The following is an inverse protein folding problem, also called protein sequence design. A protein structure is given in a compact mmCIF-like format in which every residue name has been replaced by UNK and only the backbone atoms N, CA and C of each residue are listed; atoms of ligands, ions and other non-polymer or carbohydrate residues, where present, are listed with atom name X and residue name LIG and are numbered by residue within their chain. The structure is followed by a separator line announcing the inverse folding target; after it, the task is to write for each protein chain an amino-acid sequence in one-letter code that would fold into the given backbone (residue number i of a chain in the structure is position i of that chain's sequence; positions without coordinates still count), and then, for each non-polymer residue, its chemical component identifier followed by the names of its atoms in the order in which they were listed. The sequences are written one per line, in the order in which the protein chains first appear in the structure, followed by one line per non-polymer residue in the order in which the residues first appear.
data_IF_795136756990
#
_entry.id   IF_795136756990
#
_cell.length_a   1.000
_cell.length_b   1.000
_cell.length_c   1.000
_cell.angle_alpha   90.00
_cell.angle_beta   90.00
_cell.angle_gamma   90.00
#
_symmetry.space_group_name_H-M   'P 1'
#
loop_
_entity.id
_entity.type
_entity.pdbx_description
1 polymer ?
#
# COMPACT_ATOMS: atom_id res chain seq x y z
N UNK A 1 31.41 -14.25 -5.72
CA UNK A 1 29.75 -14.23 -4.84
C UNK A 1 29.17 -12.92 -4.83
N UNK A 2 28.12 -12.69 -5.30
CA UNK A 2 27.67 -11.56 -5.54
C UNK A 2 27.15 -11.40 -3.64
N UNK A 3 27.42 -9.81 -3.03
CA UNK A 3 26.79 -10.03 -1.59
C UNK A 3 25.14 -9.64 -2.05
N UNK A 4 24.83 -10.68 -1.99
CA UNK A 4 22.51 -10.24 -2.18
C UNK A 4 22.58 -9.72 -0.34
N UNK A 5 22.87 -9.72 0.34
CA UNK A 5 22.67 -9.33 1.87
C UNK A 5 22.71 -7.91 1.60
N UNK A 6 24.23 -7.69 1.42
CA UNK A 6 24.37 -6.33 1.06
C UNK A 6 23.83 -4.99 0.00
N UNK A 7 23.55 -6.15 -1.00
CA UNK A 7 22.56 -5.41 -1.72
C UNK A 7 21.51 -4.92 -1.39
N UNK A 8 20.55 -5.69 -0.62
CA UNK A 8 19.30 -5.36 -0.32
C UNK A 8 19.70 -4.25 0.87
N UNK A 9 20.45 -4.51 2.14
CA UNK A 9 20.76 -3.56 2.83
C UNK A 9 20.92 -1.78 1.93
N UNK A 10 21.64 -1.78 1.08
CA UNK A 10 21.79 -0.81 0.46
C UNK A 10 20.65 -0.50 -0.48
N UNK A 11 19.69 -1.17 -1.00
CA UNK A 11 18.51 -0.91 -1.31
C UNK A 11 17.59 -0.16 -0.59
N UNK A 12 17.44 -0.85 1.06
CA UNK A 12 16.87 0.04 2.60
C UNK A 12 17.48 1.36 2.70
N UNK A 13 18.98 1.33 2.62
CA UNK A 13 19.48 2.32 2.76
C UNK A 13 19.18 3.73 1.74
N UNK A 14 19.14 3.20 0.28
CA UNK A 14 18.43 4.26 -0.26
C UNK A 14 17.47 4.44 -0.18
N UNK A 15 15.97 3.82 -0.26
CA UNK A 15 14.22 4.01 0.41
C UNK A 15 15.02 5.13 1.42
N UNK A 16 15.17 4.90 2.67
CA UNK A 16 15.40 5.66 3.63
C UNK A 16 15.92 7.09 3.22
N UNK A 17 16.87 7.41 2.53
CA UNK A 17 17.53 8.25 2.38
C UNK A 17 16.52 9.30 0.95
N UNK A 18 15.95 8.15 0.11
CA UNK A 18 14.84 9.35 -0.80
C UNK A 18 13.61 9.67 0.03
N UNK A 19 13.08 8.97 1.09
CA UNK A 19 12.06 8.90 1.71
C UNK A 19 11.90 10.10 2.45
N UNK A 20 12.82 10.83 3.30
CA UNK A 20 13.75 11.80 3.71
C UNK A 20 13.66 12.83 3.51
N UNK A 21 14.20 12.87 1.77
CA UNK A 21 14.44 13.59 0.89
C UNK A 21 13.03 14.17 0.09
N UNK A 22 12.70 13.30 0.26
CA UNK A 22 11.16 13.93 -0.52
C UNK A 22 9.84 14.16 0.77
N UNK A 23 10.07 13.93 1.69
CA UNK A 23 9.51 14.65 3.10
C UNK A 23 9.58 15.96 3.26
N UNK A 24 10.83 16.16 3.14
CA UNK A 24 11.89 17.39 2.97
C UNK A 24 10.99 18.74 2.24
N UNK A 25 10.95 18.04 0.97
CA UNK A 25 10.35 18.85 -0.45
C UNK A 25 9.25 18.77 0.28
N UNK A 26 8.40 17.74 0.70
CA UNK A 26 7.19 17.93 1.13
C UNK A 26 6.64 18.91 2.63
N UNK A 27 7.58 19.35 3.40
CA UNK A 27 7.41 20.09 3.95
C UNK A 27 8.07 21.53 3.63
N UNK A 28 8.07 21.80 2.57
CA UNK A 28 8.32 23.04 1.73
C UNK A 28 6.68 23.86 1.63
N UNK A 29 5.92 22.78 0.93
CA UNK A 29 4.96 23.30 1.33
C UNK A 29 3.95 23.98 2.40
N UNK A 30 3.18 25.07 2.40
CA UNK A 30 2.64 25.39 3.41
C UNK A 30 0.65 25.13 3.37
N UNK A 31 0.83 24.41 4.70
CA UNK A 31 -0.77 23.17 4.71
C UNK A 31 -2.23 24.29 4.13
N UNK A 32 -1.93 25.73 4.43
CA UNK A 32 -3.38 26.82 4.77
C UNK A 32 -3.72 27.04 3.40
N UNK A 33 -2.56 27.01 2.37
CA UNK A 33 -2.75 27.66 1.00
C UNK A 33 -3.16 26.80 -0.10
N UNK A 34 -3.58 27.17 -0.92
CA UNK A 34 -3.40 26.54 -2.28
C UNK A 34 -2.38 26.15 -3.16
N UNK A 35 -2.26 24.50 -3.28
CA UNK A 35 -0.63 24.26 -3.93
C UNK A 35 -0.77 25.09 -5.23
N UNK A 36 -1.72 25.15 -5.99
CA UNK A 36 -1.75 26.36 -7.35
C UNK A 36 -1.06 27.74 -7.20
N UNK A 37 -0.70 28.08 -5.34
CA UNK A 37 -0.29 29.40 -5.41
C UNK A 37 1.15 29.05 -5.00
N UNK A 38 1.68 27.96 -4.65
CA UNK A 38 3.15 27.77 -3.85
C UNK A 38 4.05 27.82 -4.82
N UNK A 39 5.09 27.58 -4.78
CA UNK A 39 6.06 26.99 -5.44
C UNK A 39 6.27 25.46 -5.83
N UNK A 40 5.88 25.29 -7.22
CA UNK A 40 6.05 23.95 -7.43
C UNK A 40 6.98 22.68 -7.44
N UNK A 41 6.94 22.08 -6.54
CA UNK A 41 8.09 20.52 -6.26
C UNK A 41 7.38 20.09 -7.12
N UNK A 42 6.55 19.53 -7.50
CA UNK A 42 5.86 18.07 -7.60
C UNK A 42 6.53 17.30 -8.94
N UNK A 43 7.66 17.72 -9.57
CA UNK A 43 8.48 17.43 -10.72
C UNK A 43 9.57 17.26 -9.68
N UNK A 44 10.30 17.71 -8.83
CA UNK A 44 11.68 17.05 -7.88
C UNK A 44 10.89 15.51 -7.08
N UNK A 45 10.01 15.96 -6.62
CA UNK A 45 9.59 15.40 -5.80
C UNK A 45 9.20 13.85 -6.97
N UNK A 46 8.30 14.30 -8.06
CA UNK A 46 8.45 13.02 -9.19
C UNK A 46 9.31 12.20 -9.43
N UNK A 47 10.63 13.12 -9.51
CA UNK A 47 11.85 13.12 -9.75
C UNK A 47 12.64 11.81 -9.02
N UNK A 48 12.73 12.22 -7.73
CA UNK A 48 13.07 11.38 -6.47
C UNK A 48 12.41 9.80 -6.25
N UNK A 49 11.22 10.05 -6.68
CA UNK A 49 10.02 8.69 -6.31
C UNK A 49 10.57 7.87 -7.50
N UNK A 50 10.81 8.48 -8.73
CA UNK A 50 11.25 7.55 -10.03
C UNK A 50 12.38 6.99 -9.61
N UNK A 51 13.56 7.82 -9.02
CA UNK A 51 15.12 7.27 -9.26
C UNK A 51 14.86 6.14 -8.03
N UNK A 52 13.84 5.87 -6.65
CA UNK A 52 13.90 4.97 -6.34
C UNK A 52 13.23 3.70 -6.69
N UNK A 53 12.01 3.96 -7.31
CA UNK A 53 11.27 2.84 -8.23
C UNK A 53 12.61 2.50 -9.32
N UNK A 54 13.62 3.32 -9.81
CA UNK A 54 14.45 2.79 -11.02
C UNK A 54 15.90 2.12 -10.07
N UNK A 55 16.11 1.90 -8.43
CA UNK A 55 16.98 1.30 -7.99
C UNK A 55 16.31 -0.18 -8.04
N UNK A 56 14.73 -0.16 -7.30
CA UNK A 56 14.14 -1.71 -7.15
C UNK A 56 13.84 -2.06 -8.42
N UNK A 57 13.48 -1.72 -10.15
CA UNK A 57 13.84 -2.33 -10.97
C UNK A 57 15.15 -3.00 -11.39
N UNK A 58 16.16 -2.49 -11.12
CA UNK A 58 17.49 -2.96 -11.60
C UNK A 58 17.86 -3.99 -10.88
N UNK A 59 17.64 -3.48 -9.21
CA UNK A 59 17.86 -4.79 -8.21
C UNK A 59 16.83 -6.22 -8.92
N UNK A 60 15.76 -6.07 -9.30
CA UNK A 60 14.95 -6.98 -9.83
C UNK A 60 15.21 -7.51 -11.45
N UNK A 61 16.12 -6.80 -11.66
CA UNK A 61 16.34 -7.23 -13.26
C UNK A 61 17.76 -7.76 -13.07
N UNK A 62 18.53 -7.33 -12.43
CA UNK A 62 19.99 -8.38 -12.03
C UNK A 62 19.83 -9.16 -11.03
N UNK A 63 18.79 -10.13 -11.05
CA UNK A 63 18.46 -10.80 -9.90
C UNK A 63 18.11 -12.36 -10.84
N UNK A 64 19.25 -12.53 -11.62
CA UNK A 64 18.71 -13.36 -12.45
C UNK A 64 20.06 -14.51 -11.62
N UNK A 65 20.67 -14.00 -10.59
CA UNK A 65 21.18 -14.79 -9.36
C UNK A 65 20.44 -14.86 -8.18
N UNK A 66 19.40 -14.62 -8.15
CA UNK A 66 18.47 -14.43 -6.69
C UNK A 66 18.56 -15.38 -6.02
N UNK A 67 19.45 -15.72 -4.59
CA UNK A 67 19.09 -17.06 -3.97
C UNK A 67 17.93 -17.62 -3.91
N UNK A 68 17.70 -18.69 -3.76
CA UNK A 68 15.98 -18.90 -3.85
C UNK A 68 15.49 -18.56 -2.50
N UNK A 69 14.38 -17.92 -2.60
CA UNK A 69 13.88 -17.81 -1.46
C UNK A 69 13.96 -18.94 -0.37
N UNK A 70 13.85 -18.86 1.29
CA UNK A 70 14.46 -19.52 2.38
C UNK A 70 13.45 -19.55 3.14
N UNK A 71 12.89 -20.57 4.16
CA UNK A 71 12.29 -20.27 5.63
C UNK A 71 10.77 -19.82 5.13
N UNK A 72 10.81 -18.65 5.68
CA UNK A 72 9.15 -17.79 5.65
C UNK A 72 8.75 -17.50 4.55
N UNK A 73 9.85 -16.92 3.76
CA UNK A 73 9.57 -16.14 2.54
C UNK A 73 9.51 -17.23 1.25
N UNK A 74 10.36 -18.69 1.54
CA UNK A 74 9.78 -19.22 0.20
C UNK A 74 8.42 -19.57 0.88
N UNK A 75 7.92 -20.23 2.11
CA UNK A 75 6.38 -20.35 2.32
C UNK A 75 5.68 -19.18 1.16
N UNK A 76 6.17 -18.45 1.53
CA UNK A 76 5.31 -17.04 1.42
C UNK A 76 5.31 -16.63 -0.71
N UNK A 77 6.09 -17.08 -1.32
CA UNK A 77 6.59 -16.97 -2.48
C UNK A 77 5.70 -17.79 -3.32
N UNK A 78 5.70 -19.33 -2.37
CA UNK A 78 5.63 -20.53 -2.94
C UNK A 78 3.88 -20.65 -2.83
N UNK A 79 3.01 -19.88 -2.13
CA UNK A 79 1.86 -19.32 -2.20
C UNK A 79 1.47 -18.20 -3.26
N UNK A 80 2.41 -17.34 -3.58
CA UNK A 80 2.39 -16.53 -4.69
C UNK A 80 1.84 -17.03 -6.07
N UNK A 81 0.51 -16.91 -6.72
CA UNK A 81 0.13 -17.46 -7.93
C UNK A 81 0.19 -15.84 -8.69
N UNK A 82 0.81 -15.73 -10.05
CA UNK A 82 0.61 -14.21 -10.80
C UNK A 82 -0.93 -14.84 -11.88
N UNK A 83 -2.13 -14.29 -11.26
CA UNK A 83 -3.10 -15.19 -12.19
C UNK A 83 -3.06 -14.17 -13.51
N UNK A 84 -3.74 -15.18 -14.09
CA UNK A 84 -3.73 -15.22 -15.83
C UNK A 84 -5.03 -14.19 -15.67
N UNK A 85 -4.78 -12.97 -16.35
CA UNK A 85 -5.43 -12.12 -16.03
C UNK A 85 -7.17 -12.76 -16.26
N UNK A 86 -8.00 -12.53 -15.89
CA UNK A 86 -9.45 -12.88 -15.31
C UNK A 86 -10.15 -13.24 -16.55
N UNK A 87 -10.84 -14.18 -16.83
CA UNK A 87 -11.16 -14.83 -17.94
C UNK A 87 -12.28 -13.53 -18.82
N UNK A 88 -12.17 -12.82 -18.56
CA UNK A 88 -12.90 -11.64 -18.80
C UNK A 88 -12.90 -10.26 -20.09
N UNK A 89 -11.38 -10.12 -20.34
CA UNK A 89 -10.71 -9.71 -21.08
C UNK A 89 -10.40 -10.51 -22.14
N UNK A 90 -10.72 -9.83 -23.66
CA UNK A 90 -10.76 -10.53 -24.59
C UNK A 90 -9.72 -11.43 -25.57
N UNK A 91 -8.57 -10.67 -25.05
CA UNK A 91 -6.97 -10.89 -25.15
C UNK A 91 -6.36 -10.49 -24.24
N UNK A 92 -5.52 -11.33 -23.19
CA UNK A 92 -4.02 -11.31 -22.41
C UNK A 92 -3.69 -10.93 -23.32
N UNK A 93 -2.49 -9.77 -23.45
CA UNK A 93 -1.42 -9.04 -24.72
C UNK A 93 -0.40 -9.49 -23.30
N UNK A 94 1.10 -9.88 -24.15
CA UNK A 94 2.13 -10.07 -23.56
C UNK A 94 2.35 -9.00 -22.50
N UNK A 95 2.23 -7.74 -23.18
CA UNK A 95 2.31 -6.23 -21.72
C UNK A 95 1.98 -6.69 -20.75
N UNK A 96 0.36 -7.37 -20.59
CA UNK A 96 0.25 -7.36 -19.04
C UNK A 96 0.59 -7.78 -18.64
N UNK A 97 1.23 -9.74 -19.20
CA UNK A 97 1.82 -10.51 -18.26
C UNK A 97 3.06 -9.84 -18.05
N UNK A 98 3.49 -9.08 -18.66
CA UNK A 98 4.97 -8.42 -18.42
C UNK A 98 4.87 -7.64 -17.17
N UNK A 99 3.77 -6.68 -17.09
CA UNK A 99 3.20 -5.46 -16.51
C UNK A 99 3.38 -6.62 -14.69
N UNK A 100 2.19 -7.54 -14.97
CA UNK A 100 2.02 -8.75 -13.83
C UNK A 100 3.12 -9.71 -13.24
N UNK A 101 3.82 -10.18 -14.22
CA UNK A 101 5.30 -10.51 -13.66
C UNK A 101 6.01 -9.46 -13.02
N UNK A 102 6.11 -8.03 -13.41
CA UNK A 102 7.28 -7.12 -12.82
C UNK A 102 6.58 -6.50 -11.60
N UNK A 103 5.30 -6.59 -11.72
CA UNK A 103 4.59 -6.38 -9.77
C UNK A 103 5.06 -7.51 -9.17
N UNK A 104 4.90 -8.77 -9.28
CA UNK A 104 5.26 -9.81 -8.71
C UNK A 104 6.85 -9.60 -8.39
N UNK A 105 7.74 -9.38 -9.34
CA UNK A 105 9.02 -9.52 -8.79
C UNK A 105 9.32 -8.04 -7.76
N UNK A 106 8.69 -7.58 -8.42
CA UNK A 106 8.65 -6.11 -7.27
C UNK A 106 8.40 -6.20 -5.67
N UNK A 107 6.91 -7.47 -5.66
CA UNK A 107 6.45 -7.92 -4.37
C UNK A 107 7.84 -8.57 -3.97
N UNK A 108 8.27 -9.90 -4.20
CA UNK A 108 10.08 -10.33 -4.08
C UNK A 108 10.75 -9.82 -3.37
N UNK A 109 11.09 -8.64 -3.79
CA UNK A 109 11.78 -8.03 -3.66
C UNK A 109 11.83 -6.95 -2.16
N UNK A 110 10.61 -6.61 -2.03
CA UNK A 110 10.00 -5.56 -1.54
C UNK A 110 10.41 -6.76 0.16
N UNK A 111 9.36 -7.68 -0.07
CA UNK A 111 9.36 -9.01 1.17
C UNK A 111 10.72 -9.00 1.23
N UNK A 112 12.01 -9.37 0.43
CA UNK A 112 13.00 -9.61 0.81
C UNK A 112 13.76 -8.19 1.66
N UNK A 113 13.94 -6.97 1.19
CA UNK A 113 14.16 -5.97 1.77
C UNK A 113 13.55 -5.87 3.03
N UNK A 114 12.26 -6.04 3.56
CA UNK A 114 11.32 -5.74 4.50
C UNK A 114 11.95 -6.69 5.55
N UNK A 115 12.22 -8.06 5.00
CA UNK A 115 12.88 -9.16 6.06
C UNK A 115 14.14 -8.70 6.67
N UNK A 116 14.48 -7.69 6.34
CA UNK A 116 15.96 -7.18 7.29
C UNK A 116 15.23 -6.53 8.84
N UNK A 117 14.11 -6.43 8.63
CA UNK A 117 13.76 -5.44 10.01
C UNK A 117 12.70 -6.20 11.09
N UNK A 118 12.30 -6.18 12.25
CA UNK A 118 11.70 -6.61 13.08
C UNK A 118 10.17 -7.04 12.35
N UNK A 119 9.46 -5.48 12.27
CA UNK A 119 7.95 -5.52 11.42
C UNK A 119 7.90 -6.91 10.58
N UNK A 120 8.83 -6.67 9.52
CA UNK A 120 8.68 -7.49 8.12
C UNK A 120 9.27 -9.03 8.49
N UNK A 121 10.14 -9.41 9.49
CA UNK A 121 10.11 -10.80 9.78
C UNK A 121 8.73 -11.29 10.31
N UNK A 122 8.24 -10.72 11.36
CA UNK A 122 7.03 -10.68 12.13
C UNK A 122 5.44 -10.86 10.63
N UNK A 123 5.80 -9.98 9.61
CA UNK A 123 4.79 -10.29 8.45
C UNK A 123 5.09 -11.69 7.87
N UNK A 124 6.09 -11.65 8.00
CA UNK A 124 6.42 -12.81 6.87
C UNK A 124 6.45 -14.45 7.72
N UNK A 125 6.59 -14.28 9.03
CA UNK A 125 6.23 -15.31 9.32
C UNK A 125 4.37 -15.72 9.60
N UNK A 126 3.77 -14.76 9.93
CA UNK A 126 2.62 -14.33 10.01
C UNK A 126 1.92 -14.94 8.52
N UNK A 127 2.07 -14.34 7.30
CA UNK A 127 1.70 -15.02 5.98
C UNK A 127 2.38 -16.17 5.95
N UNK A 128 2.97 -16.82 6.08
CA UNK A 128 3.52 -17.80 5.77
C UNK A 128 2.76 -18.67 6.50
N UNK A 129 2.83 -18.64 8.02
CA UNK A 129 1.47 -19.41 8.76
C UNK A 129 -0.03 -19.84 8.18
N UNK A 130 0.03 -18.41 7.37
CA UNK A 130 -1.75 -18.53 6.99
C UNK A 130 -1.77 -19.89 6.19
N UNK A 131 -0.56 -19.97 4.96
CA UNK A 131 -0.73 -21.07 3.93
C UNK A 131 -1.51 -20.81 2.81
N UNK A 132 -2.56 -20.01 2.80
CA UNK A 132 -3.92 -19.53 1.87
C UNK A 132 -2.64 -18.45 0.49
N UNK A 133 -3.05 -19.07 -1.02
CA UNK A 133 -3.00 -18.67 -1.73
C UNK A 133 -3.56 -17.50 -1.68
N UNK A 134 -2.01 -16.81 -2.11
CA UNK A 134 -1.79 -15.05 -2.76
C UNK A 134 -2.54 -15.37 -4.38
N UNK A 135 -3.07 -14.38 -4.65
CA UNK A 135 -3.04 -13.88 -6.22
C UNK A 135 -2.85 -12.21 -6.54
N UNK A 136 -1.69 -11.98 -7.36
CA UNK A 136 -1.90 -10.93 -8.33
C UNK A 136 -2.49 -10.67 -9.41
N UNK A 137 -2.92 -9.74 -9.36
CA UNK A 137 -4.33 -9.91 -11.24
C UNK A 137 -4.43 -8.19 -11.14
N UNK A 138 -4.53 -7.93 -12.32
CA UNK A 138 -4.80 -6.58 -12.80
C UNK A 138 -6.49 -5.69 -12.65
N UNK A 139 -6.19 -4.83 -12.15
CA UNK A 139 -7.74 -4.09 -12.37
C UNK A 139 -7.48 -2.97 -12.77
N UNK A 140 -8.69 -2.20 -13.57
CA UNK A 140 -8.83 -1.32 -14.25
C UNK A 140 -9.75 -0.18 -13.51
N UNK A 141 -9.15 1.15 -13.27
CA UNK A 141 -9.47 2.02 -12.72
C UNK A 141 -9.94 3.36 -13.46
N UNK A 142 -10.86 4.06 -13.21
CA UNK A 142 -10.75 5.51 -13.59
C UNK A 142 -9.98 6.46 -12.92
N UNK A 143 -9.58 6.19 -12.17
CA UNK A 143 -8.56 6.91 -11.25
C UNK A 143 -6.80 6.17 -10.79
N UNK A 144 -5.80 6.41 -10.88
CA UNK A 144 -4.55 5.99 -10.72
C UNK A 144 -5.09 5.71 -9.10
N UNK A 145 -4.51 4.05 -8.36
CA UNK A 145 -3.98 3.55 -6.86
C UNK A 145 -2.62 2.83 -7.27
N UNK A 146 -2.58 3.06 -5.77
CA UNK A 146 -1.37 1.89 -4.88
C UNK A 146 -2.02 0.30 -5.38
N UNK A 147 -1.46 -0.54 -4.71
CA UNK A 147 -1.60 -1.58 -5.30
C UNK A 147 -2.70 -1.96 -3.58
N UNK A 148 -3.96 -2.70 -4.50
CA UNK A 148 -4.84 -3.07 -3.62
C UNK A 148 -5.41 -4.43 -3.34
N UNK A 149 -5.43 -4.74 -1.57
CA UNK A 149 -5.89 -6.33 -1.31
C UNK A 149 -7.47 -6.39 -1.43
N UNK A 150 -8.05 -7.03 -2.41
CA UNK A 150 -9.77 -7.37 -2.06
C UNK A 150 -9.71 -9.20 -1.80
N UNK A 151 -10.32 -9.42 -1.00
CA UNK A 151 -11.09 -10.66 -0.27
C UNK A 151 -11.31 -11.22 -1.79
N UNK A 152 -11.26 -12.62 -1.88
CA UNK A 152 -11.70 -13.33 -3.32
C UNK A 152 -13.52 -13.50 -2.67
N UNK A 153 -14.12 -13.67 -3.50
CA UNK A 153 -15.53 -13.66 -3.49
C UNK A 153 -16.04 -14.73 -2.27
N UNK A 154 -15.28 -15.68 -1.67
CA UNK A 154 -15.43 -17.02 -0.69
C UNK A 154 -14.98 -16.59 0.68
N UNK A 155 -14.36 -15.52 0.90
CA UNK A 155 -13.87 -15.55 2.42
C UNK A 155 -15.17 -14.80 3.11
N UNK A 156 -15.21 -15.25 4.44
CA UNK A 156 -15.93 -14.51 5.46
C UNK A 156 -15.38 -13.64 6.04
N UNK A 157 -15.97 -11.99 6.20
CA UNK A 157 -15.09 -11.29 6.86
C UNK A 157 -15.22 -11.90 8.53
N UNK A 158 -14.48 -11.11 9.86
CA UNK A 158 -14.80 -11.01 11.06
C UNK A 158 -16.18 -10.62 11.32
N UNK A 159 -17.06 -11.33 11.80
CA UNK A 159 -18.19 -11.47 12.42
C UNK A 159 -18.11 -10.31 13.58
N UNK A 160 -18.71 -9.58 14.16
CA UNK A 160 -19.36 -8.79 15.36
C UNK A 160 -20.05 -10.25 15.53
N UNK A 161 -19.58 -10.47 17.10
CA UNK A 161 -19.99 -11.46 17.88
C UNK A 161 -21.37 -10.30 18.41
N UNK A 162 -22.54 -11.07 18.53
CA UNK A 162 -24.02 -10.18 18.98
C UNK A 162 -23.60 -9.05 20.38
N UNK A 163 -22.87 -9.51 21.36
CA UNK A 163 -22.44 -8.31 22.37
C UNK A 163 -21.32 -8.08 22.09
N UNK A 164 -20.65 -8.01 20.68
CA UNK A 164 -19.74 -6.53 20.26
C UNK A 164 -20.04 -5.58 20.79
N UNK A 165 -21.56 -5.23 20.70
CA UNK A 165 -21.84 -3.52 20.95
C UNK A 165 -21.72 -2.70 19.51
N UNK A 166 -23.06 -2.11 19.19
CA UNK A 166 -22.54 -1.05 18.24
C UNK A 166 -21.62 0.19 19.03
N UNK A 167 -20.80 0.62 18.43
CA UNK A 167 -19.98 1.81 18.55
C UNK A 167 -20.45 2.59 19.29
N UNK A 168 -20.68 3.32 20.30
CA UNK A 168 -21.01 4.64 21.31
C UNK A 168 -20.38 5.55 20.39
N UNK A 169 -21.22 7.09 20.73
CA UNK A 169 -20.51 8.35 19.97
C UNK A 169 -19.81 8.57 20.95
N UNK A 170 -19.33 8.42 21.81
CA UNK A 170 -18.23 8.76 22.81
C UNK A 170 -17.13 8.04 22.79
N UNK A 171 -16.98 6.44 22.06
CA UNK A 171 -15.70 5.83 22.04
C UNK A 171 -14.57 6.56 21.43
N UNK A 172 -13.79 6.84 21.74
CA UNK A 172 -12.21 6.92 21.23
C UNK A 172 -11.05 6.12 20.33
N UNK A 173 -10.55 6.35 20.24
CA UNK A 173 -9.41 5.48 19.52
C UNK A 173 -8.80 4.19 20.11
N UNK A 174 -8.65 4.47 21.89
CA UNK A 174 -8.00 3.79 22.48
C UNK A 174 -9.45 2.71 22.69
N UNK A 175 -10.53 3.05 23.16
CA UNK A 175 -11.69 2.38 23.21
C UNK A 175 -11.72 1.32 22.07
N UNK A 176 -11.98 1.84 20.66
CA UNK A 176 -12.29 1.44 19.68
C UNK A 176 -11.17 0.38 19.33
N UNK A 177 -10.07 0.74 19.84
CA UNK A 177 -8.88 -0.59 19.56
C UNK A 177 -9.05 -1.51 20.46
N UNK A 178 -9.63 -1.34 21.81
CA UNK A 178 -9.84 -2.56 22.81
C UNK A 178 -11.28 -3.37 22.21
N UNK A 179 -12.20 -2.49 21.45
CA UNK A 179 -13.17 -3.14 21.15
C UNK A 179 -12.80 -4.05 19.96
N UNK A 180 -12.12 -3.44 18.98
CA UNK A 180 -11.92 -4.02 18.28
C UNK A 180 -10.64 -5.33 18.02
N UNK A 181 -10.18 -5.41 19.37
CA UNK A 181 -9.06 -6.63 19.70
C UNK A 181 -9.97 -7.74 20.34
N UNK A 182 -11.23 -7.52 20.36
CA UNK A 182 -12.38 -8.60 21.12
C UNK A 182 -12.77 -9.65 20.07
N UNK A 183 -12.97 -9.26 18.97
CA UNK A 183 -13.64 -9.20 17.99
C UNK A 183 -12.96 -10.69 17.70
N UNK A 184 -13.52 -12.13 17.35
CA UNK A 184 -13.52 -13.04 17.10
C UNK A 184 -13.68 -13.16 15.23
N UNK A 185 -12.41 -14.14 14.83
CA UNK A 185 -12.40 -13.92 13.24
C UNK A 185 -13.14 -15.13 13.11
N UNK A 186 -13.88 -14.43 11.54
CA UNK A 186 -14.37 -15.51 11.01
C UNK A 186 -13.70 -16.81 10.22
N UNK A 187 -14.07 -17.72 9.22
CA UNK A 187 -13.20 -18.62 8.85
C UNK A 187 -12.10 -18.27 7.84
N UNK A 188 -12.27 -16.93 7.42
CA UNK A 188 -11.04 -16.21 6.19
C UNK A 188 -11.18 -16.68 5.02
N UNK A 189 -10.27 -16.66 4.14
CA UNK A 189 -10.11 -16.73 2.83
C UNK A 189 -8.96 -16.13 1.92
N UNK A 190 -9.07 -16.90 0.63
CA UNK A 190 -7.79 -16.29 -0.33
C UNK A 190 -8.24 -14.85 -0.39
N UNK A 191 -6.84 -14.08 -1.35
CA UNK A 191 -6.98 -12.74 -1.40
C UNK A 191 -5.94 -12.47 -3.05
N UNK A 192 -6.37 -11.35 -3.10
CA UNK A 192 -6.15 -10.85 -4.58
C UNK A 192 -5.36 -9.84 -4.25
N UNK A 193 -4.21 -9.29 -4.62
CA UNK A 193 -3.36 -8.33 -4.32
C UNK A 193 -3.77 -7.51 -5.93
N UNK A 194 -4.80 -6.40 -6.50
CA UNK A 194 -5.05 -6.20 -7.49
C UNK A 194 -4.01 -4.72 -7.98
N UNK A 195 -3.34 -5.29 -8.96
CA UNK A 195 -2.39 -4.07 -9.46
C UNK A 195 -3.49 -3.25 -10.33
N UNK A 196 -3.62 -1.73 -10.13
CA UNK A 196 -4.62 -0.98 -10.74
C UNK A 196 -3.46 -0.72 -11.61
N UNK A 197 -4.56 0.01 -12.75
CA UNK A 197 -3.86 0.20 -14.28
C UNK A 197 -4.99 1.12 -14.54
N UNK A 198 -4.74 2.44 -14.84
CA UNK A 198 -5.50 3.42 -15.21
C UNK A 198 -5.49 4.14 -16.52
N UNK A 199 -6.55 3.89 -16.64
CA UNK A 199 -6.94 4.57 -18.23
C UNK A 199 -8.39 5.18 -18.05
N UNK A 200 -8.44 6.31 -17.96
CA UNK A 200 -9.58 7.22 -17.83
C UNK A 200 -9.96 7.63 -19.25
N UNK A 201 -8.99 7.52 -20.06
CA UNK A 201 -9.79 8.28 -21.64
C UNK A 201 -9.77 6.81 -22.52
N UNK A 202 -10.10 6.07 -22.62
CA UNK A 202 -10.35 4.98 -22.76
C UNK A 202 -11.31 4.06 -22.70
N UNK A 203 -12.50 4.11 -23.55
CA UNK A 203 -14.00 3.05 -23.24
C UNK A 203 -13.53 2.40 -23.11
N UNK A 204 -12.58 1.34 -23.46
CA UNK A 204 -12.16 -0.28 -23.58
C UNK A 204 -10.93 -0.02 -22.32
N UNK A 205 -11.17 0.23 -21.16
CA UNK A 205 -9.72 0.34 -20.53
C UNK A 205 -8.93 -1.02 -20.39
N UNK A 206 -9.30 -2.16 -20.92
CA UNK A 206 -8.27 -3.16 -21.13
C UNK A 206 -7.68 -3.28 -22.44
N UNK A 207 -7.87 -1.88 -23.11
CA UNK A 207 -6.65 -1.77 -24.12
C UNK A 207 -5.69 -0.69 -24.02
N UNK A 208 -5.38 -0.48 -22.47
CA UNK A 208 -4.70 0.10 -22.11
C UNK A 208 -3.08 -0.07 -22.50
N UNK A 209 -2.66 -1.50 -22.53
CA UNK A 209 -1.87 -1.84 -22.79
C UNK A 209 -1.22 -2.02 -24.13
N UNK A 210 -2.38 -1.55 -25.36
CA UNK A 210 -1.59 -1.18 -26.68
C UNK A 210 -1.00 0.19 -26.30
N UNK A 211 -1.10 0.70 -25.97
CA UNK A 211 -0.39 2.20 -25.42
C UNK A 211 0.40 2.66 -25.22
N UNK A 212 0.32 1.40 -23.65
CA UNK A 212 0.81 2.08 -22.16
C UNK A 212 1.93 0.84 -22.15
N UNK A 213 3.38 1.18 -21.85
CA UNK A 213 4.27 0.11 -21.57
C UNK A 213 3.95 -0.51 -20.21
N UNK A 214 4.41 -1.70 -20.13
CA UNK A 214 4.13 -2.78 -18.56
C UNK A 214 5.53 -1.47 -17.73
N UNK A 215 6.32 -1.24 -18.29
CA UNK A 215 7.58 -0.44 -17.29
C UNK A 215 6.58 0.86 -16.99
N UNK A 216 6.17 1.88 -17.67
CA UNK A 216 5.08 2.95 -17.33
C UNK A 216 4.08 3.04 -16.71
N UNK A 217 3.71 1.48 -16.35
CA UNK A 217 2.44 1.11 -15.67
C UNK A 217 3.09 0.97 -14.12
N UNK A 218 4.39 0.00 -14.42
CA UNK A 218 4.85 -0.21 -13.16
C UNK A 218 5.12 0.94 -12.10
N UNK A 219 5.85 1.63 -13.09
CA UNK A 219 5.95 3.39 -12.46
C UNK A 219 4.76 3.80 -11.62
N UNK A 220 3.67 4.43 -12.19
CA UNK A 220 2.43 4.42 -11.66
C UNK A 220 2.20 4.09 -10.59
N UNK A 221 2.22 2.42 -10.07
CA UNK A 221 1.95 1.82 -8.98
C UNK A 221 3.05 1.84 -8.26
N UNK A 222 4.42 2.07 -8.35
CA UNK A 222 5.42 1.98 -7.41
C UNK A 222 6.18 3.30 -6.77
N UNK A 223 4.99 4.43 -7.59
CA UNK A 223 5.88 5.55 -7.32
C UNK A 223 5.72 6.17 -5.27
N UNK A 224 4.98 4.73 -5.08
CA UNK A 224 4.68 5.81 -3.49
C UNK A 224 3.35 6.53 -3.64
N UNK A 225 3.21 7.11 -2.22
CA UNK A 225 1.78 8.48 -2.17
C UNK A 225 2.58 9.38 -1.06
N UNK A 226 1.53 10.39 -0.80
CA UNK A 226 1.63 11.05 0.44
C UNK A 226 0.89 10.83 1.35
N UNK A 227 1.71 10.54 2.78
CA UNK A 227 0.53 10.82 3.67
C UNK A 227 0.89 11.57 4.92
N UNK A 228 -0.62 11.73 5.54
CA UNK A 228 -0.19 12.79 6.58
C UNK A 228 -0.06 12.36 8.43
N UNK A 229 0.85 13.15 9.06
CA UNK A 229 1.19 12.73 10.21
C UNK A 229 0.02 13.34 11.38
N UNK A 230 0.11 13.23 12.53
CA UNK A 230 -0.33 13.15 13.60
C UNK A 230 -0.98 15.00 13.92
N UNK A 231 0.21 15.80 12.80
CA UNK A 231 -0.15 17.25 12.61
C UNK A 231 -0.15 17.39 11.61
N UNK A 232 -0.93 16.43 10.55
CA UNK A 232 -1.49 17.11 9.41
C UNK A 232 -0.46 17.41 8.51
N UNK A 233 1.63 16.94 8.85
CA UNK A 233 2.15 17.27 8.06
C UNK A 233 2.44 16.51 6.71
N UNK A 234 2.58 16.31 5.80
CA UNK A 234 2.78 15.25 4.82
C UNK A 234 4.49 14.99 5.08
N UNK A 235 4.03 13.82 4.70
CA UNK A 235 5.31 12.88 4.30
C UNK A 235 5.13 11.80 3.54
N UNK A 236 5.92 11.55 2.46
CA UNK A 236 6.20 10.60 1.83
C UNK A 236 6.36 8.84 1.81
N UNK A 237 5.31 8.50 1.69
CA UNK A 237 4.97 7.01 1.84
C UNK A 237 5.47 6.12 0.70
N UNK A 238 6.91 5.12 1.05
CA UNK A 238 7.58 4.86 -0.08
C UNK A 238 6.09 3.32 -0.90
N UNK A 239 6.29 3.41 -2.02
CA UNK A 239 5.62 1.85 -2.40
C UNK A 239 5.81 0.80 -1.22
N UNK A 240 7.16 0.18 -0.67
CA UNK A 240 6.87 -0.65 0.14
C UNK A 240 6.05 -1.04 1.41
N UNK A 241 6.10 0.46 1.87
CA UNK A 241 5.14 0.61 2.97
C UNK A 241 4.06 0.19 2.79
N UNK A 242 3.43 0.44 1.18
CA UNK A 242 2.27 0.21 0.68
C UNK A 242 1.74 -0.90 0.48
N UNK A 243 2.95 -1.41 0.13
CA UNK A 243 2.47 -3.37 -0.51
C UNK A 243 2.98 -3.58 0.88
N UNK A 244 3.06 -3.57 2.06
CA UNK A 244 3.05 -4.25 3.49
C UNK A 244 1.64 -3.77 4.05
N UNK A 245 1.22 -2.42 3.50
CA UNK A 245 -0.57 -2.44 4.30
C UNK A 245 -1.20 -3.10 3.69
N UNK A 246 -0.75 -3.79 1.96
CA UNK A 246 -2.02 -4.59 1.69
C UNK A 246 -1.51 -5.90 2.25
N UNK A 247 -0.51 -6.33 2.26
CA UNK A 247 -0.33 -7.71 2.94
C UNK A 247 -0.87 -7.79 4.17
N UNK A 248 -0.75 -6.90 5.01
CA UNK A 248 -1.54 -6.83 6.50
C UNK A 248 -2.90 -7.23 5.75
N UNK A 249 -3.85 -6.46 4.84
CA UNK A 249 -5.17 -7.01 4.65
C UNK A 249 -5.07 -8.22 3.91
N UNK A 250 -4.69 -8.80 2.99
CA UNK A 250 -4.49 -10.22 2.53
C UNK A 250 -4.52 -11.01 4.05
N UNK A 251 -3.02 -10.63 5.09
CA UNK A 251 -3.25 -11.62 6.07
C UNK A 251 -4.44 -11.70 6.73
N UNK A 252 -5.19 -10.11 7.64
CA UNK A 252 -6.66 -10.21 7.69
C UNK A 252 -7.25 -11.11 7.34
N UNK A 253 -7.73 -11.49 5.51
CA UNK A 253 -8.73 -11.88 4.88
C UNK A 253 -8.09 -13.34 4.88
N UNK A 254 -7.25 -13.62 5.09
CA UNK A 254 -6.40 -15.00 5.24
C UNK A 254 -7.25 -15.85 6.62
N UNK A 255 -6.79 -15.07 7.50
CA UNK A 255 -7.22 -15.43 9.24
C UNK A 255 -8.87 -15.45 9.65
N UNK A 256 -9.72 -14.38 8.35
CA UNK A 256 -10.98 -14.50 8.46
C UNK A 256 -10.95 -13.13 9.93
N UNK A 257 -10.07 -12.29 10.03
CA UNK A 257 -9.79 -11.31 10.87
C UNK A 257 -10.26 -9.69 10.17
N UNK A 258 -10.75 -9.92 8.86
CA UNK A 258 -10.98 -8.33 7.96
C UNK A 258 -12.11 -7.94 8.81
N UNK A 259 -11.60 -6.31 9.54
CA UNK A 259 -12.62 -5.52 10.23
C UNK A 259 -13.43 -4.47 9.24
N UNK A 260 -13.69 -4.56 8.29
CA UNK A 260 -14.32 -3.71 7.42
C UNK A 260 -15.38 -3.75 7.29
N UNK A 261 -16.58 -4.60 7.82
CA UNK A 261 -17.96 -4.70 7.78
C UNK A 261 -18.43 -4.04 9.37
N UNK A 262 -17.31 -3.69 10.12
CA UNK A 262 -17.68 -3.32 11.50
C UNK A 262 -17.79 -2.02 11.28
N UNK A 263 -18.97 -1.61 12.39
CA UNK A 263 -19.60 -0.19 12.24
C UNK A 263 -18.60 0.59 13.21
N UNK A 264 -18.23 1.79 12.69
CA UNK A 264 -17.54 2.92 13.50
C UNK A 264 -18.40 3.86 14.28
N UNK A 265 -18.43 4.86 15.14
CA UNK A 265 -18.85 6.07 15.18
C UNK A 265 -18.26 7.22 14.19
N UNK A 266 -19.63 8.40 14.36
CA UNK A 266 -18.84 9.39 13.68
C UNK A 266 -17.40 10.34 13.93
N UNK A 267 -16.90 10.31 14.44
CA UNK A 267 -15.53 10.43 15.05
C UNK A 267 -14.62 10.18 13.96
N UNK A 268 -14.37 8.17 14.54
CA UNK A 268 -13.96 7.55 13.91
C UNK A 268 -13.57 7.57 12.28
N UNK A 269 -15.17 7.82 11.34
CA UNK A 269 -15.21 8.08 10.14
C UNK A 269 -14.91 9.21 9.90
N UNK A 270 -14.89 10.29 10.52
CA UNK A 270 -13.99 11.05 10.08
C UNK A 270 -12.64 11.19 9.60
N UNK A 271 -12.08 10.14 10.24
CA UNK A 271 -10.64 10.21 9.78
C UNK A 271 -10.09 8.57 9.41
N UNK A 272 -10.79 7.73 9.68
CA UNK A 272 -10.65 6.41 8.74
C UNK A 272 -11.83 6.08 8.28
N UNK A 273 -11.30 5.47 6.82
CA UNK A 273 -12.38 5.06 5.74
C UNK A 273 -13.15 3.83 6.67
N UNK A 274 -12.85 2.60 7.16
CA UNK A 274 -13.61 1.62 8.36
C UNK A 274 -12.39 1.53 9.07
N UNK A 275 -13.26 0.11 9.89
CA UNK A 275 -12.35 -0.09 10.94
C UNK A 275 -11.15 -0.84 10.79
N UNK A 276 -11.38 -1.79 9.43
CA UNK A 276 -10.34 -2.33 8.66
C UNK A 276 -9.15 -1.74 8.82
N UNK A 277 -9.00 -0.43 7.47
CA UNK A 277 -8.16 0.47 7.72
C UNK A 277 -7.41 1.25 9.54
N UNK A 278 -8.02 1.44 10.32
CA UNK A 278 -7.79 1.72 10.92
C UNK A 278 -6.96 0.74 11.93
N UNK A 279 -7.26 -0.62 11.80
CA UNK A 279 -6.77 -1.62 12.67
C UNK A 279 -5.46 -1.87 11.75
N UNK A 280 -5.50 -1.88 10.32
CA UNK A 280 -4.08 -1.79 9.67
C UNK A 280 -3.09 -1.13 9.92
N UNK A 281 -3.79 0.36 9.64
CA UNK A 281 -2.66 1.32 9.87
C UNK A 281 -2.39 1.53 11.28
N UNK A 282 -2.80 1.69 12.31
CA UNK A 282 -2.56 2.05 13.66
C UNK A 282 -2.91 1.53 15.16
N UNK A 283 -3.56 0.00 15.06
CA UNK A 283 -4.72 -0.26 15.92
C UNK A 283 -4.31 -2.26 16.13
N UNK A 284 -3.74 -2.22 15.01
CA UNK A 284 -3.46 -3.88 15.47
C UNK A 284 -2.21 -4.18 15.61
N UNK A 285 -1.73 -5.16 16.12
CA UNK A 285 -0.62 -5.73 17.17
C UNK A 285 0.48 -5.41 16.08
N UNK A 286 0.36 -5.94 14.35
CA UNK A 286 1.71 -5.18 13.75
C UNK A 286 0.37 -4.46 12.62
N UNK A 287 1.48 -2.91 12.36
CA UNK A 287 0.56 -1.79 11.77
C UNK A 287 1.24 -1.15 10.13
N UNK A 288 1.05 -0.82 9.56
CA UNK A 288 1.60 -0.28 8.71
C UNK A 288 2.42 1.01 9.20
N UNK A 289 1.85 1.31 10.32
CA UNK A 289 3.33 2.79 11.23
C UNK A 289 4.34 2.06 11.75
N UNK A 290 4.18 0.52 11.97
CA UNK A 290 5.44 -0.38 12.25
C UNK A 290 6.32 -0.29 11.48
N UNK A 291 6.27 -0.04 9.47
CA UNK A 291 6.75 -0.32 8.78
C UNK A 291 7.13 1.39 8.39
N UNK A 292 6.24 1.94 8.58
CA UNK A 292 7.46 3.49 8.37
C UNK A 292 7.93 4.15 9.41
N UNK A 293 7.87 3.63 10.91
CA UNK A 293 8.52 3.92 12.02
C UNK A 293 10.13 2.99 11.61
N UNK A 294 10.06 1.45 10.97
CA UNK A 294 11.41 1.04 10.68
C UNK A 294 12.34 2.08 9.80
N UNK A 295 11.43 2.46 8.78
CA UNK A 295 11.96 3.79 7.94
C UNK A 295 12.32 5.08 8.34
N UNK A 296 12.26 5.04 9.47
CA UNK A 296 12.30 6.76 10.38
C UNK A 296 11.09 7.62 9.93
N UNK A 297 10.12 7.14 9.28
CA UNK A 297 8.81 8.06 8.74
C UNK A 297 7.96 8.25 10.17
N UNK A 298 7.62 9.32 10.19
CA UNK A 298 5.63 9.88 11.05
C UNK A 298 5.04 8.20 10.85
N UNK A 299 4.18 8.28 11.93
CA UNK A 299 3.08 7.34 12.14
C UNK A 299 2.07 8.28 10.99
N UNK A 300 0.53 7.36 10.10
CA UNK A 300 0.49 8.28 9.38
C UNK A 300 -1.36 8.66 10.51
N UNK A 301 -1.96 9.56 10.33
CA UNK A 301 -2.88 9.60 11.59
C UNK A 301 -4.69 9.30 10.91
N UNK A 302 -4.35 9.07 9.38
CA UNK A 302 -6.12 8.20 8.95
C UNK A 302 -5.25 7.82 7.78
N UNK A 303 -6.77 7.12 6.73
CA UNK A 303 -6.29 6.38 5.84
C UNK A 303 -6.28 7.30 4.30
N UNK A 304 -6.32 8.87 4.66
CA UNK A 304 -6.03 10.07 3.94
C UNK A 304 -5.14 10.18 3.39
N UNK A 305 -4.80 10.24 2.46
CA UNK A 305 -3.44 10.19 1.86
C UNK A 305 -3.58 10.83 -0.48
N UNK A 306 -2.37 11.01 -0.70
CA UNK A 306 -2.25 12.11 -1.96
C UNK A 306 -1.79 11.22 -2.79
N UNK A 307 -1.77 11.15 -3.84
CA UNK A 307 -0.93 10.31 -4.50
C UNK A 307 0.18 11.22 -5.37
N UNK A 308 1.28 10.67 -6.05
CA UNK A 308 1.84 12.24 -6.20
C UNK A 308 1.43 12.73 -7.31
N UNK A 309 0.65 12.37 -8.21
CA UNK A 309 0.04 13.29 -8.87
C UNK A 309 -0.95 14.41 -8.96
N UNK A 310 -1.59 13.88 -7.16
CA UNK A 310 -2.22 15.45 -6.67
C UNK A 310 -0.82 16.13 -6.37
N UNK A 311 -0.04 16.38 -6.23
CA UNK A 311 0.96 17.50 -6.23
C UNK A 311 0.97 18.57 -7.40
N UNK A 312 0.29 18.19 -8.78
CA UNK A 312 0.59 18.68 -10.14
C UNK A 312 -0.41 19.95 -10.30
N UNK A 313 -0.43 21.34 -9.61
CA UNK A 313 -1.02 22.13 -9.37
C UNK A 313 -1.80 22.19 -10.84
N UNK A 314 -2.01 21.72 -11.64
CA UNK A 314 -2.82 21.73 -13.17
C UNK A 314 -3.55 20.84 -12.66
N UNK A 315 -3.57 19.75 -11.78
CA UNK A 315 -4.82 18.59 -11.52
C UNK A 315 -5.93 18.98 -10.67
N UNK A 316 -7.15 18.25 -10.90
CA UNK A 316 -8.36 18.98 -9.78
C UNK A 316 -7.86 18.49 -8.61
N UNK A 317 -7.20 17.30 -8.57
CA UNK A 317 -6.77 16.13 -7.30
C UNK A 317 -5.92 17.62 -6.51
N UNK A 318 -4.70 18.10 -6.83
CA UNK A 318 -4.31 19.05 -6.30
C UNK A 318 -4.48 20.65 -5.67
N UNK A 319 -5.89 21.09 -6.45
CA UNK A 319 -6.41 21.84 -6.17
C UNK A 319 -7.73 21.58 -4.84
N UNK A 320 -8.06 20.66 -4.63
CA UNK A 320 -8.46 20.02 -3.43
C UNK A 320 -7.59 19.68 -1.81
N UNK A 321 -6.19 19.72 -2.47
CA UNK A 321 -5.31 18.62 -1.40
C UNK A 321 -4.94 20.05 -0.73
N UNK A 322 -4.45 19.19 0.63
CA UNK A 322 -3.63 19.60 1.95
C UNK A 322 -4.85 20.51 2.36
N UNK A 323 -5.15 21.27 2.00
CA UNK A 323 -6.64 22.03 3.11
C UNK A 323 -7.16 21.45 3.43
N UNK A 324 -8.25 20.18 2.40
CA UNK A 324 -8.70 19.27 2.96
C UNK A 324 -8.27 18.58 4.29
N UNK A 325 -7.05 18.08 3.90
CA UNK A 325 -6.43 16.70 5.01
C UNK A 325 -6.21 17.84 6.03
N UNK A 326 -5.54 19.24 6.31
CA UNK A 326 -5.28 20.12 7.08
C UNK A 326 -6.73 20.33 8.42
N UNK A 327 -7.94 20.87 7.61
CA UNK A 327 -8.93 21.01 8.07
C UNK A 327 -9.67 19.99 8.64
N UNK A 328 -9.88 18.70 8.19
CA UNK A 328 -10.21 17.84 8.99
C UNK A 328 -9.17 17.23 10.66
N UNK A 329 -8.56 17.89 10.61
CA UNK A 329 -8.14 17.46 12.11
C UNK A 329 -9.06 18.13 12.98
N UNK A 330 -9.55 16.61 13.98
CA UNK A 330 -9.93 17.61 15.21
C UNK A 330 -9.17 18.18 15.97
N UNK A 331 -9.87 19.22 17.01
CA UNK A 331 -9.37 20.21 17.57
C UNK A 331 -9.27 19.36 19.02
#
# INVERSE_FOLDING_TARGET
MNDFPGLLRALRETEIAFANRITVELAGYELDKPISTQNDRSGIITDYAEVLFCAYEAVATVTGAVPDPSGDLAAVVGTLSVAKPLARTPKTCDREVDFLNGVGNLLVLSLWVSSLSDPGRRLLTRLATTKKPLSIGTVYKSEPSSLLANPNAHGVNATAAADAGQMTEEEDETQTRSRLARIAPGHGGESVLSAPVHAPELEEQWKIFETLSARDALIVIMRGSISFDAEGRPYYSPSRVELMHELLHIHHNALGENRANLPMNQKMRAVWKDAEEFWTIAAGDLTESDFAVDLGLPRRRSHSGLRLSGLDPRSADAQKSFRQHFEYLPD
#
